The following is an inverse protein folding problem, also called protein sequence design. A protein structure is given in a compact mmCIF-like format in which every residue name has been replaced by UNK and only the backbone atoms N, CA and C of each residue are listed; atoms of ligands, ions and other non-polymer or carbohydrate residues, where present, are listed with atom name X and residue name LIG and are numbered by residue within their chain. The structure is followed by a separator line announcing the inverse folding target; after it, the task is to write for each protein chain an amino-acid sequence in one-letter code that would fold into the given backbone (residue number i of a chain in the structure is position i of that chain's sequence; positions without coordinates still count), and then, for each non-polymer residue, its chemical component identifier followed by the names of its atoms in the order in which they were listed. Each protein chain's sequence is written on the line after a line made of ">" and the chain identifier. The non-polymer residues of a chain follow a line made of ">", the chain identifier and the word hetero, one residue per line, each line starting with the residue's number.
data_IF_063557834092
#
_entry.id   IF_063557834092
#
_cell.length_a   1.000
_cell.length_b   1.000
_cell.length_c   1.000
_cell.angle_alpha   90.00
_cell.angle_beta   90.00
_cell.angle_gamma   90.00
#
_symmetry.space_group_name_H-M   'P 1'
#
loop_
_entity.id
_entity.type
_entity.pdbx_description
1 polymer ?
#
# COMPACT_ATOMS: atom_id res chain seq x y z
N UNK A 1 68.98 -1.11 -32.60
CA UNK A 1 69.90 -1.96 -30.81
C UNK A 1 69.29 -1.06 -29.76
N UNK A 2 68.90 -2.28 -29.28
CA UNK A 2 68.85 -2.77 -27.53
C UNK A 2 70.06 -3.06 -27.37
N UNK A 3 70.36 -3.04 -25.88
CA UNK A 3 69.84 -2.07 -24.63
C UNK A 3 70.76 -1.57 -23.25
N UNK A 4 70.04 -1.67 -22.11
CA UNK A 4 70.32 -1.80 -20.64
C UNK A 4 69.29 -1.96 -19.75
N UNK A 5 68.97 -2.65 -19.30
CA UNK A 5 69.41 -3.30 -18.11
C UNK A 5 70.01 -2.58 -16.38
N UNK A 6 69.04 -2.78 -15.83
CA UNK A 6 69.24 -2.59 -14.19
C UNK A 6 68.19 -2.93 -13.49
N UNK A 7 68.57 -4.12 -13.17
CA UNK A 7 68.53 -5.15 -11.74
C UNK A 7 68.82 -4.43 -10.15
N UNK A 8 67.32 -4.29 -9.12
CA UNK A 8 68.01 -4.91 -7.84
C UNK A 8 66.66 -4.77 -6.96
N UNK A 9 65.86 -5.72 -7.28
CA UNK A 9 65.34 -6.66 -5.91
C UNK A 9 65.31 -5.98 -4.69
N UNK A 10 64.50 -6.03 -3.69
CA UNK A 10 63.91 -6.32 -2.53
C UNK A 10 64.03 -5.78 -1.15
N UNK A 11 62.95 -5.57 -0.40
CA UNK A 11 62.58 -5.88 1.00
C UNK A 11 61.41 -5.91 1.40
N UNK A 12 60.88 -6.79 1.60
CA UNK A 12 59.04 -7.07 1.92
C UNK A 12 59.28 -6.75 3.44
N UNK A 13 57.90 -6.05 3.54
CA UNK A 13 57.24 -6.38 5.05
C UNK A 13 56.02 -6.00 4.95
N UNK A 14 55.35 -7.96 5.35
CA UNK A 14 53.84 -7.46 5.11
C UNK A 14 53.34 -8.07 6.40
N UNK A 15 52.26 -7.18 6.78
CA UNK A 15 52.09 -7.98 8.36
C UNK A 15 51.29 -9.11 8.41
N UNK A 16 52.14 -10.32 9.06
CA UNK A 16 51.12 -11.49 9.44
C UNK A 16 49.81 -10.88 10.32
N UNK A 17 48.52 -11.13 10.04
CA UNK A 17 47.47 -11.36 10.99
C UNK A 17 47.19 -12.89 11.06
N UNK A 18 46.94 -13.22 12.00
CA UNK A 18 46.89 -15.15 13.00
C UNK A 18 45.76 -15.54 12.07
N UNK A 19 45.69 -16.41 11.36
CA UNK A 19 44.30 -17.02 11.80
C UNK A 19 44.54 -17.97 12.83
N UNK A 20 43.39 -17.58 13.75
CA UNK A 20 43.46 -18.62 14.69
C UNK A 20 41.60 -18.50 15.38
N UNK A 21 40.85 -18.96 14.24
CA UNK A 21 39.41 -19.53 14.67
C UNK A 21 39.45 -20.70 14.34
N UNK A 22 39.75 -21.50 15.70
CA UNK A 22 39.17 -23.12 16.12
C UNK A 22 37.92 -22.83 15.43
N UNK A 23 37.31 -23.49 14.46
CA UNK A 23 35.67 -23.71 14.18
C UNK A 23 35.59 -25.83 14.30
N UNK A 24 35.38 -25.54 15.80
CA UNK A 24 34.96 -26.91 15.57
C UNK A 24 33.74 -27.75 14.95
N UNK A 25 34.02 -28.19 13.94
CA UNK A 25 33.19 -29.20 13.34
C UNK A 25 32.66 -29.92 14.12
N UNK A 26 31.03 -29.47 14.18
CA UNK A 26 30.42 -30.57 14.88
C UNK A 26 29.77 -31.40 13.55
N UNK A 27 30.51 -32.63 13.57
CA UNK A 27 29.96 -33.35 12.84
C UNK A 27 28.43 -34.64 13.17
N UNK A 28 27.68 -33.66 13.79
CA UNK A 28 26.05 -34.56 13.79
C UNK A 28 25.35 -35.13 12.55
N UNK A 29 26.16 -36.08 12.14
CA UNK A 29 25.29 -37.26 11.14
C UNK A 29 24.01 -37.55 11.20
N UNK A 30 23.22 -36.21 11.19
CA UNK A 30 21.56 -37.04 11.22
C UNK A 30 21.47 -37.01 9.34
N UNK A 31 22.29 -38.19 9.20
CA UNK A 31 21.08 -38.55 8.11
C UNK A 31 19.43 -38.40 8.06
N UNK A 32 18.82 -37.75 7.78
CA UNK A 32 17.28 -37.63 7.05
C UNK A 32 17.36 -38.09 5.78
N UNK A 33 16.58 -39.16 5.68
CA UNK A 33 16.21 -40.36 4.59
C UNK A 33 16.06 -39.56 3.69
N UNK A 34 15.93 -39.27 2.64
CA UNK A 34 14.97 -38.70 1.26
C UNK A 34 14.10 -39.18 1.83
N UNK A 35 12.40 -38.50 2.29
CA UNK A 35 11.20 -39.17 2.14
C UNK A 35 10.40 -39.64 0.83
N UNK A 36 10.69 -41.01 0.73
CA UNK A 36 9.90 -41.53 -0.42
C UNK A 36 8.59 -40.69 -0.73
N UNK A 37 8.71 -39.95 -2.54
CA UNK A 37 7.84 -39.41 -2.81
C UNK A 37 7.04 -40.43 -2.53
N UNK A 38 5.59 -40.16 -1.89
CA UNK A 38 4.36 -40.58 -1.71
C UNK A 38 3.90 -40.74 -3.33
N UNK A 39 2.81 -42.05 -3.87
CA UNK A 39 2.59 -41.49 -4.73
C UNK A 39 1.95 -40.30 -5.39
N UNK A 40 2.09 -39.74 -6.25
CA UNK A 40 1.41 -38.65 -6.57
C UNK A 40 -0.29 -39.12 -6.33
N UNK A 41 -0.71 -37.97 -5.84
CA UNK A 41 -2.49 -37.91 -5.65
C UNK A 41 -2.97 -38.12 -6.67
N UNK A 42 -3.91 -38.87 -7.46
CA UNK A 42 -4.70 -39.58 -8.63
C UNK A 42 -5.46 -38.28 -8.46
N UNK A 43 -5.83 -37.36 -9.73
CA UNK A 43 -6.28 -36.45 -10.15
C UNK A 43 -7.69 -36.61 -10.03
N UNK A 44 -8.11 -36.63 -8.65
CA UNK A 44 -9.87 -37.12 -8.16
C UNK A 44 -10.19 -35.15 -8.31
N UNK A 45 -11.55 -35.42 -9.14
CA UNK A 45 -12.24 -33.99 -8.85
C UNK A 45 -11.80 -32.92 -7.62
N UNK A 46 -10.96 -31.90 -7.85
CA UNK A 46 -11.28 -31.00 -6.97
C UNK A 46 -12.70 -30.87 -5.88
N UNK A 47 -12.97 -31.21 -4.59
CA UNK A 47 -14.05 -31.19 -4.61
C UNK A 47 -15.18 -29.48 -4.85
N UNK A 48 -15.91 -29.37 -5.28
CA UNK A 48 -17.01 -27.89 -5.55
C UNK A 48 -16.39 -26.90 -4.67
N UNK A 49 -15.68 -25.66 -4.91
CA UNK A 49 -15.26 -25.00 -4.44
C UNK A 49 -16.60 -23.87 -3.66
N UNK A 50 -16.50 -24.09 -2.42
CA UNK A 50 -17.65 -23.36 -1.99
C UNK A 50 -16.99 -22.04 -1.53
N UNK A 51 -18.13 -20.90 -1.63
CA UNK A 51 -17.93 -19.91 -1.22
C UNK A 51 -18.81 -19.39 0.01
N UNK A 52 -18.33 -18.74 1.28
CA UNK A 52 -18.91 -18.68 2.19
C UNK A 52 -18.93 -17.28 2.84
N UNK A 53 -19.53 -16.40 3.15
CA UNK A 53 -19.93 -14.90 3.66
C UNK A 53 -18.22 -14.71 4.44
N UNK A 54 -18.05 -13.67 4.52
CA UNK A 54 -16.76 -13.30 4.89
C UNK A 54 -17.54 -12.52 6.51
N UNK A 55 -17.26 -13.03 7.39
CA UNK A 55 -17.98 -12.84 8.90
C UNK A 55 -17.41 -11.58 9.47
N UNK A 56 -16.56 -10.82 8.74
CA UNK A 56 -16.25 -9.25 9.59
C UNK A 56 -17.21 -8.29 9.59
N UNK A 57 -18.34 -8.41 8.59
CA UNK A 57 -19.24 -7.53 8.56
C UNK A 57 -20.76 -7.96 8.82
N UNK A 58 -20.61 -9.32 9.46
CA UNK A 58 -22.14 -9.93 10.05
C UNK A 58 -22.52 -9.39 11.43
N UNK A 59 -23.94 -8.94 11.62
CA UNK A 59 -24.63 -8.31 12.47
C UNK A 59 -24.13 -8.37 13.77
N UNK A 60 -23.25 -9.46 14.14
CA UNK A 60 -23.41 -9.62 15.61
C UNK A 60 -21.95 -8.99 15.92
N UNK A 61 -22.07 -7.78 16.68
CA UNK A 61 -20.81 -7.01 16.82
C UNK A 61 -20.19 -7.68 17.30
N UNK A 62 -19.04 -8.09 16.58
CA UNK A 62 -17.70 -8.81 16.99
C UNK A 62 -16.91 -7.54 16.63
N UNK A 63 -16.79 -6.93 15.86
CA UNK A 63 -15.58 -5.41 15.94
C UNK A 63 -16.40 -4.19 16.26
N UNK A 64 -16.06 -3.50 17.09
CA UNK A 64 -16.57 -2.07 17.82
C UNK A 64 -15.56 -1.02 17.09
N UNK A 65 -14.49 -1.29 16.26
CA UNK A 65 -13.49 -0.04 15.83
C UNK A 65 -13.36 -0.26 14.31
N UNK A 66 -13.11 0.54 13.41
CA UNK A 66 -12.82 0.59 12.16
C UNK A 66 -11.49 -0.19 11.26
N UNK A 67 -10.46 0.19 12.59
CA UNK A 67 -9.09 -0.54 12.35
C UNK A 67 -9.49 -2.19 12.62
N UNK A 68 -10.18 -2.54 13.76
CA UNK A 68 -10.58 -4.25 13.74
C UNK A 68 -11.21 -4.79 12.82
N UNK A 69 -12.36 -3.54 11.80
CA UNK A 69 -13.08 -4.02 10.92
C UNK A 69 -11.98 -4.45 9.95
N UNK A 70 -11.58 -3.59 9.64
CA UNK A 70 -9.95 -3.58 8.54
C UNK A 70 -8.82 -4.46 8.58
N UNK A 71 -8.88 -4.61 10.28
CA UNK A 71 -7.56 -5.98 10.34
C UNK A 71 -8.46 -7.29 10.11
N UNK A 72 -9.66 -7.41 10.52
CA UNK A 72 -10.48 -8.73 10.23
C UNK A 72 -10.43 -8.63 8.42
N UNK A 73 -10.62 -7.81 7.37
CA UNK A 73 -10.99 -8.29 6.08
C UNK A 73 -9.59 -8.57 5.52
N UNK A 74 -8.30 -7.77 6.08
CA UNK A 74 -6.89 -8.34 5.63
C UNK A 74 -6.20 -9.87 6.09
N UNK A 75 -7.21 -10.50 7.12
CA UNK A 75 -7.35 -11.97 7.28
C UNK A 75 -7.62 -12.48 5.89
N UNK A 76 -8.54 -11.84 5.11
CA UNK A 76 -8.71 -12.31 3.52
C UNK A 76 -7.68 -12.04 2.84
N UNK A 77 -6.93 -11.27 2.80
CA UNK A 77 -5.97 -11.18 1.65
C UNK A 77 -5.60 -11.91 1.01
N UNK A 78 -5.58 -11.84 -0.27
CA UNK A 78 -5.12 -12.94 -1.17
C UNK A 78 -3.40 -13.41 -0.75
N UNK A 79 -2.87 -14.36 -0.03
CA UNK A 79 -1.76 -14.12 0.29
C UNK A 79 -0.80 -14.61 -0.47
N UNK A 80 0.66 -13.98 -0.66
CA UNK A 80 1.98 -14.58 -1.32
C UNK A 80 1.72 -15.93 -1.83
N UNK A 81 1.95 -16.22 -3.10
CA UNK A 81 1.79 -17.24 -4.52
C UNK A 81 0.30 -17.58 -4.40
N UNK A 82 -0.43 -17.38 -4.25
CA UNK A 82 -2.22 -18.09 -4.03
C UNK A 82 -2.87 -18.15 -5.58
N UNK A 83 -1.90 -17.17 -6.36
CA UNK A 83 -2.52 -17.16 -7.67
C UNK A 83 -1.64 -17.41 -8.50
N UNK A 84 -0.81 -17.70 -8.06
CA UNK A 84 0.41 -18.85 -8.82
C UNK A 84 0.60 -20.15 -9.21
N UNK A 85 -0.09 -20.77 -8.51
CA UNK A 85 -0.58 -22.52 -8.52
C UNK A 85 -0.33 -23.00 -10.00
N UNK A 86 1.02 -23.78 -9.72
CA UNK A 86 1.60 -24.07 -11.30
C UNK A 86 0.97 -24.44 -12.41
N UNK A 87 0.22 -24.03 -12.69
CA UNK A 87 -0.47 -23.91 -13.95
C UNK A 87 0.14 -22.90 -14.63
N UNK A 88 0.76 -23.48 -15.88
CA UNK A 88 1.48 -22.85 -17.06
C UNK A 88 0.33 -21.76 -17.59
N UNK A 89 -0.73 -21.61 -17.33
CA UNK A 89 -1.72 -20.90 -18.18
C UNK A 89 -1.81 -19.57 -17.88
N UNK A 90 -1.47 -19.46 -16.12
CA UNK A 90 -1.89 -18.01 -15.26
C UNK A 90 -3.18 -17.98 -14.95
N UNK A 91 -3.83 -19.18 -15.07
CA UNK A 91 -5.53 -19.10 -14.65
C UNK A 91 -6.18 -18.61 -13.61
N UNK A 92 -5.49 -18.52 -12.76
CA UNK A 92 -5.76 -17.80 -11.20
C UNK A 92 -5.83 -16.34 -11.80
N UNK A 93 -4.42 -16.16 -11.34
CA UNK A 93 -4.21 -14.52 -11.92
C UNK A 93 -5.56 -13.89 -12.90
N UNK A 94 -5.31 -14.77 -14.19
CA UNK A 94 -6.52 -13.99 -14.67
C UNK A 94 -8.19 -14.37 -14.50
N UNK A 95 -8.56 -15.70 -13.56
CA UNK A 95 -9.84 -15.29 -13.25
C UNK A 95 -10.09 -14.12 -12.01
N UNK A 96 -8.89 -13.78 -11.60
CA UNK A 96 -8.55 -12.91 -10.61
C UNK A 96 -9.07 -11.30 -10.90
N UNK A 97 -8.49 -11.18 -12.19
CA UNK A 97 -8.73 -9.88 -12.78
C UNK A 97 -10.31 -9.46 -13.14
N UNK A 98 -10.59 -7.91 -13.70
CA UNK A 98 -11.86 -7.97 -14.36
C UNK A 98 -12.08 -8.39 -15.45
N UNK A 99 -13.24 -8.88 -15.14
CA UNK A 99 -13.52 -9.52 -16.83
C UNK A 99 -14.07 -8.24 -18.00
N UNK A 100 -13.85 -8.68 -19.32
CA UNK A 100 -14.21 -7.43 -20.20
C UNK A 100 -13.83 -6.01 -20.17
N UNK A 101 -12.16 -5.80 -19.91
CA UNK A 101 -11.73 -4.41 -19.43
C UNK A 101 -12.03 -3.90 -20.56
N UNK A 102 -12.42 -2.33 -20.29
CA UNK A 102 -12.75 -1.30 -21.21
C UNK A 102 -14.00 -1.17 -21.60
N UNK A 103 -14.83 -2.52 -21.44
CA UNK A 103 -16.31 -2.68 -21.89
C UNK A 103 -17.33 -1.72 -20.62
N UNK A 104 -17.89 -1.31 -21.31
CA UNK A 104 -19.19 -0.69 -20.81
C UNK A 104 -20.63 -1.86 -19.94
N UNK A 105 -20.56 -1.97 -18.70
CA UNK A 105 -20.97 -2.66 -18.06
C UNK A 105 -20.33 -3.95 -17.80
N UNK A 106 -19.11 -3.95 -18.19
CA UNK A 106 -18.26 -5.06 -17.91
C UNK A 106 -17.77 -4.91 -16.41
N UNK A 107 -16.68 -5.86 -15.66
CA UNK A 107 -16.40 -6.12 -14.26
C UNK A 107 -15.81 -4.77 -13.73
N UNK A 108 -14.80 -4.17 -14.88
CA UNK A 108 -13.45 -3.17 -14.45
C UNK A 108 -14.55 -1.65 -14.38
N UNK A 109 -15.29 -1.76 -15.68
CA UNK A 109 -16.26 -0.27 -15.47
C UNK A 109 -17.12 -0.06 -14.33
N UNK A 110 -17.22 -1.25 -14.26
CA UNK A 110 -18.39 -1.85 -12.78
C UNK A 110 -17.74 -1.44 -11.52
N UNK A 111 -16.39 -1.83 -11.37
CA UNK A 111 -15.76 -1.87 -10.40
C UNK A 111 -15.12 0.01 -9.91
N UNK A 112 -15.10 0.60 -11.04
CA UNK A 112 -14.79 1.98 -11.36
C UNK A 112 -16.11 2.84 -11.08
N UNK A 113 -17.32 2.34 -11.44
CA UNK A 113 -18.48 2.78 -10.79
C UNK A 113 -18.67 2.66 -9.65
N UNK A 114 -18.33 1.87 -9.08
CA UNK A 114 -19.00 1.23 -7.62
C UNK A 114 -17.83 2.46 -6.36
N UNK A 115 -16.40 2.49 -7.19
CA UNK A 115 -15.68 3.45 -6.39
C UNK A 115 -16.49 4.94 -6.79
N UNK A 116 -16.59 5.24 -7.64
CA UNK A 116 -17.44 6.65 -8.38
C UNK A 116 -18.47 6.98 -7.06
N UNK A 117 -19.41 6.04 -7.21
CA UNK A 117 -20.51 6.13 -6.44
C UNK A 117 -20.17 6.35 -4.59
N UNK A 118 -19.39 5.19 -4.42
CA UNK A 118 -19.39 5.24 -2.98
C UNK A 118 -18.11 6.72 -2.42
N UNK A 119 -17.85 7.08 -3.69
CA UNK A 119 -17.16 8.53 -3.04
C UNK A 119 -18.09 9.62 -3.54
N UNK A 120 -19.01 10.19 -4.52
CA UNK A 120 -19.85 11.25 -4.41
C UNK A 120 -21.43 11.05 -4.19
N UNK A 121 -21.48 9.83 -4.00
CA UNK A 121 -23.22 9.63 -3.22
C UNK A 121 -23.30 9.68 -1.90
N UNK A 122 -22.31 9.23 -0.88
CA UNK A 122 -22.27 9.47 0.74
C UNK A 122 -23.43 8.39 0.78
N UNK A 123 -23.71 7.56 -0.27
CA UNK A 123 -24.64 6.33 0.26
C UNK A 123 -24.21 5.27 0.41
N UNK A 124 -24.38 4.51 1.28
CA UNK A 124 -24.14 2.89 1.59
C UNK A 124 -25.20 2.14 0.45
N UNK A 125 -25.84 2.33 -0.35
CA UNK A 125 -26.86 1.55 -0.97
C UNK A 125 -26.42 0.55 -1.51
N UNK A 126 -27.22 -0.19 -1.75
CA UNK A 126 -26.89 -1.78 -2.74
C UNK A 126 -27.01 -0.95 -3.75
N UNK A 127 -28.00 -0.39 -4.15
CA UNK A 127 -28.02 -0.13 -5.66
C UNK A 127 -26.86 0.33 -6.42
N UNK A 128 -25.66 0.73 -4.99
CA UNK A 128 -24.59 1.60 -5.84
C UNK A 128 -23.96 0.38 -6.73
N UNK A 129 -23.70 -0.53 -6.57
CA UNK A 129 -22.69 -1.67 -6.98
C UNK A 129 -24.07 -2.10 -8.13
N UNK A 130 -23.11 -2.13 -9.50
CA UNK A 130 -23.59 -2.98 -10.81
C UNK A 130 -23.30 -4.40 -10.13
N UNK A 131 -24.73 -4.61 -10.98
CA UNK A 131 -25.21 -5.92 -11.50
C UNK A 131 -24.22 -7.08 -11.53
N UNK A 132 -23.23 -6.93 -12.26
CA UNK A 132 -21.77 -7.78 -12.77
C UNK A 132 -20.97 -8.11 -11.56
N UNK A 133 -21.12 -6.83 -10.87
CA UNK A 133 -19.76 -7.31 -9.48
C UNK A 133 -20.76 -7.73 -8.54
N UNK A 134 -21.78 -7.52 -8.01
CA UNK A 134 -22.66 -7.83 -6.98
C UNK A 134 -22.64 -9.55 -6.76
N UNK A 135 -22.01 -10.21 -7.09
CA UNK A 135 -22.02 -11.74 -6.61
C UNK A 135 -20.90 -11.75 -6.24
N UNK A 136 -19.99 -10.75 -6.25
CA UNK A 136 -18.63 -10.79 -5.40
C UNK A 136 -18.35 -9.49 -4.29
N UNK A 137 -19.09 -8.42 -4.64
CA UNK A 137 -19.22 -7.53 -3.28
C UNK A 137 -20.14 -6.96 -2.87
N UNK A 138 -20.06 -6.09 -1.64
CA UNK A 138 -21.38 -5.81 -0.87
C UNK A 138 -20.75 -4.63 -0.53
N UNK A 139 -21.48 -3.37 0.05
CA UNK A 139 -21.42 -2.27 0.55
C UNK A 139 -22.35 -2.32 1.61
N UNK A 140 -21.96 -1.79 2.96
CA UNK A 140 -22.32 -1.83 4.49
C UNK A 140 -22.01 -0.89 4.98
N UNK A 141 -23.16 -0.42 5.84
CA UNK A 141 -23.09 0.77 7.07
C UNK A 141 -22.03 -0.08 8.09
N UNK A 142 -20.91 0.54 8.39
CA UNK A 142 -20.65 0.13 9.85
C UNK A 142 -20.45 1.17 10.93
N UNK A 143 -21.32 1.05 11.86
CA UNK A 143 -20.92 2.07 13.11
C UNK A 143 -19.93 1.41 13.77
N UNK A 144 -18.97 2.64 14.07
CA UNK A 144 -17.64 2.82 14.48
C UNK A 144 -17.82 2.73 16.36
N UNK A 145 -17.59 2.28 16.96
CA UNK A 145 -17.27 2.88 18.90
C UNK A 145 -17.50 4.23 18.83
N UNK A 146 -16.49 5.28 18.18
CA UNK A 146 -16.78 6.57 18.31
C UNK A 146 -17.56 7.48 18.06
N UNK A 147 -18.70 6.65 17.58
CA UNK A 147 -20.12 7.31 17.24
C UNK A 147 -20.46 7.86 15.75
N UNK A 148 -19.34 7.68 15.01
CA UNK A 148 -19.22 7.69 13.55
C UNK A 148 -19.71 6.83 12.62
N UNK A 149 -20.02 6.42 11.46
CA UNK A 149 -20.47 5.43 10.60
C UNK A 149 -19.56 5.75 9.18
N UNK A 150 -18.99 4.45 9.08
CA UNK A 150 -18.91 4.09 7.40
C UNK A 150 -19.41 3.75 6.64
N UNK A 151 -19.43 3.92 4.88
CA UNK A 151 -19.54 3.38 4.23
C UNK A 151 -18.92 1.91 3.89
N UNK A 152 -18.80 1.10 3.78
CA UNK A 152 -17.67 0.01 3.56
C UNK A 152 -17.69 -1.08 2.14
N UNK A 153 -17.17 -1.22 1.10
CA UNK A 153 -17.44 -2.00 0.06
C UNK A 153 -16.18 -2.59 -0.28
N UNK A 154 -16.24 -4.28 0.36
CA UNK A 154 -15.56 -5.52 0.59
C UNK A 154 -15.82 -5.97 -0.29
N UNK A 155 -14.93 -7.32 -0.53
CA UNK A 155 -15.89 -8.38 -1.08
C UNK A 155 -16.04 -9.45 -0.14
N UNK A 156 -17.30 -9.89 -0.34
CA UNK A 156 -18.14 -10.61 0.60
C UNK A 156 -18.32 -11.84 0.82
N UNK A 157 -17.03 -12.80 -0.36
CA UNK A 157 -17.41 -14.44 -0.34
C UNK A 157 -15.70 -14.56 -0.24
N UNK A 158 -14.94 -15.59 0.72
CA UNK A 158 -13.78 -16.42 0.59
C UNK A 158 -13.38 -17.22 -0.03
N UNK A 159 -12.77 -17.77 -0.54
CA UNK A 159 -12.64 -19.35 -1.08
C UNK A 159 -12.45 -20.58 0.66
N UNK A 160 -13.11 -21.51 0.76
CA UNK A 160 -12.84 -22.17 1.62
C UNK A 160 -12.23 -23.65 0.96
N UNK A 161 -11.37 -23.86 1.38
CA UNK A 161 -10.86 -23.94 2.92
C UNK A 161 -9.87 -22.93 3.06
N UNK A 162 -9.36 -22.23 1.85
CA UNK A 162 -8.11 -21.52 1.90
C UNK A 162 -8.07 -19.84 2.36
N UNK A 163 -9.82 -19.55 2.88
CA UNK A 163 -9.87 -18.46 3.83
C UNK A 163 -9.09 -17.04 3.10
N UNK A 164 -9.50 -16.69 2.14
CA UNK A 164 -9.18 -15.75 1.53
C UNK A 164 -9.84 -15.10 -0.05
N UNK A 165 -10.08 -13.93 0.08
CA UNK A 165 -10.78 -13.55 -0.91
C UNK A 165 -10.59 -14.25 -2.53
N UNK A 166 -11.86 -14.27 -3.20
CA UNK A 166 -12.16 -14.77 -4.24
C UNK A 166 -11.15 -13.87 -5.88
N UNK A 167 -11.15 -12.75 -5.79
CA UNK A 167 -11.02 -11.29 -6.48
C UNK A 167 -9.77 -10.94 -5.70
N UNK A 168 -10.29 -10.34 -4.73
CA UNK A 168 -9.36 -9.30 -4.10
C UNK A 168 -8.82 -8.10 -4.91
N UNK A 169 -9.93 -7.34 -5.36
CA UNK A 169 -9.45 -6.11 -5.80
C UNK A 169 -9.27 -4.96 -4.60
N UNK A 170 -10.23 -4.96 -3.28
CA UNK A 170 -9.56 -4.35 -2.58
C UNK A 170 -10.49 -3.85 -1.57
N UNK A 171 -10.86 -3.79 -0.49
CA UNK A 171 -11.38 -2.67 0.04
C UNK A 171 -11.75 -1.28 -0.19
N UNK A 172 -12.91 -0.32 0.10
CA UNK A 172 -12.92 0.99 -0.29
C UNK A 172 -13.45 1.19 0.91
N UNK A 173 -13.55 2.45 1.91
CA UNK A 173 -13.97 3.17 2.67
C UNK A 173 -14.12 4.23 2.52
N UNK A 174 -15.49 5.12 2.76
CA UNK A 174 -15.84 6.33 3.37
C UNK A 174 -16.64 6.61 4.28
N UNK A 175 -16.44 8.19 4.71
CA UNK A 175 -17.58 8.33 5.43
C UNK A 175 -19.05 8.31 5.15
N UNK A 176 -19.74 8.02 5.96
CA UNK A 176 -21.05 7.61 5.91
C UNK A 176 -21.84 8.95 5.99
N UNK A 177 -21.49 10.10 5.67
CA UNK A 177 -22.04 11.44 5.70
C UNK A 177 -20.72 12.51 5.22
N UNK A 178 -20.79 13.56 3.93
CA UNK A 178 -19.99 14.08 3.65
C UNK A 178 -19.35 15.43 4.95
N UNK A 179 -20.92 15.76 5.85
CA UNK A 179 -20.59 16.25 7.01
C UNK A 179 -19.23 15.97 8.00
N UNK A 180 -19.03 14.12 7.59
CA UNK A 180 -18.18 13.70 8.39
C UNK A 180 -16.74 14.51 8.14
N UNK A 181 -16.48 14.75 6.61
CA UNK A 181 -15.48 14.95 5.95
C UNK A 181 -14.72 16.12 6.94
N UNK A 182 -13.38 16.29 7.05
CA UNK A 182 -12.37 17.61 7.21
C UNK A 182 -11.51 18.08 6.70
N UNK A 183 -10.43 16.57 6.06
CA UNK A 183 -9.63 17.30 5.08
C UNK A 183 -9.76 16.45 3.38
N UNK A 184 -9.13 17.13 2.71
CA UNK A 184 -9.07 16.40 1.62
C UNK A 184 -7.95 15.21 1.24
N UNK A 185 -8.02 14.11 1.99
CA UNK A 185 -7.39 13.06 2.24
C UNK A 185 -7.35 12.03 2.00
N UNK A 186 -6.84 11.67 0.99
CA UNK A 186 -6.79 10.36 0.81
C UNK A 186 -5.97 9.16 1.73
N UNK A 187 -6.28 8.35 2.27
CA UNK A 187 -5.14 6.92 2.71
C UNK A 187 -5.14 5.91 1.62
N UNK A 188 -4.30 5.07 1.55
CA UNK A 188 -4.27 3.51 0.90
C UNK A 188 -2.98 3.18 1.68
N UNK A 189 -3.00 1.50 1.53
CA UNK A 189 -2.49 0.81 1.73
C UNK A 189 -2.19 -0.36 0.79
N UNK A 190 -1.27 -0.60 0.23
CA UNK A 190 -1.39 -1.25 -1.05
C UNK A 190 -0.61 -2.53 -1.09
N UNK A 191 0.15 -2.99 -0.01
CA UNK A 191 1.01 -4.26 0.22
C UNK A 191 -0.12 -5.34 1.69
N UNK A 192 -0.94 -5.15 1.97
CA UNK A 192 -1.80 -5.97 2.82
C UNK A 192 -1.22 -7.17 2.52
N UNK A 193 -1.48 -8.12 4.02
CA UNK A 193 -1.66 -9.32 4.63
C UNK A 193 -0.15 -9.79 5.49
N UNK A 194 0.23 -11.06 5.54
CA UNK A 194 1.01 -11.22 6.51
C UNK A 194 2.05 -11.72 5.69
N UNK A 195 3.65 -11.50 6.27
CA UNK A 195 4.71 -12.35 5.50
C UNK A 195 6.20 -11.11 5.83
N UNK A 196 7.03 -11.71 5.73
CA UNK A 196 7.99 -11.24 5.28
C UNK A 196 7.96 -10.11 4.37
N UNK A 197 7.43 -10.04 2.91
CA UNK A 197 7.11 -9.14 2.20
C UNK A 197 5.72 -8.45 2.25
N UNK A 198 5.24 -8.53 3.32
CA UNK A 198 4.05 -7.68 3.67
C UNK A 198 4.32 -6.43 4.37
N UNK A 199 3.28 -5.19 4.35
CA UNK A 199 3.24 -4.52 5.23
C UNK A 199 2.50 -4.79 6.27
N UNK A 200 2.68 -5.91 6.73
CA UNK A 200 1.99 -6.30 7.98
C UNK A 200 1.50 -5.00 8.99
N UNK A 201 0.11 -4.79 9.10
CA UNK A 201 -0.09 -3.73 10.08
C UNK A 201 -0.67 -2.37 9.01
N UNK A 202 0.02 -2.15 8.36
CA UNK A 202 -0.46 -1.26 7.36
C UNK A 202 -2.18 -0.61 7.27
N UNK A 203 -2.83 -1.89 6.52
CA UNK A 203 -4.22 -1.42 6.66
C UNK A 203 -4.71 -1.26 7.96
N UNK A 204 -4.60 -1.42 8.85
CA UNK A 204 -5.19 -1.27 10.62
C UNK A 204 -4.53 0.17 10.71
N UNK A 205 -3.91 0.21 10.27
CA UNK A 205 -3.00 1.87 10.69
C UNK A 205 -3.84 2.92 9.68
N UNK A 206 -3.78 2.41 8.42
CA UNK A 206 -4.03 3.38 7.57
C UNK A 206 -5.58 3.98 7.83
N UNK A 207 -6.49 2.68 8.44
CA UNK A 207 -7.79 2.80 8.68
C UNK A 207 -8.10 3.96 10.19
N UNK A 208 -7.16 3.65 10.90
CA UNK A 208 -6.83 4.31 12.56
C UNK A 208 -6.99 5.87 11.97
N UNK A 209 -5.52 6.06 10.99
CA UNK A 209 -5.52 7.80 10.17
C UNK A 209 -6.50 8.51 9.40
N UNK A 210 -7.10 7.83 8.92
CA UNK A 210 -8.49 7.89 7.84
C UNK A 210 -9.65 8.29 8.90
N UNK A 211 -9.67 7.67 9.79
CA UNK A 211 -10.89 7.87 10.86
C UNK A 211 -10.54 9.00 11.67
N UNK A 212 -9.47 9.19 12.14
CA UNK A 212 -8.76 10.15 13.35
C UNK A 212 -8.38 11.35 12.54
N UNK A 213 -8.31 11.45 11.21
CA UNK A 213 -7.93 13.08 10.44
C UNK A 213 -9.48 13.09 10.17
N UNK A 214 -10.15 12.90 9.94
CA UNK A 214 -11.56 12.79 9.17
C UNK A 214 -11.34 13.11 7.48
N UNK A 215 -10.57 12.18 6.80
CA UNK A 215 -9.99 11.97 5.60
C UNK A 215 -11.22 11.68 4.91
N UNK A 216 -10.98 12.10 3.40
CA UNK A 216 -12.58 11.28 2.67
C UNK A 216 -12.22 10.39 2.31
N UNK A 217 -11.38 9.64 2.26
CA UNK A 217 -11.73 7.95 1.98
C UNK A 217 -10.16 6.97 1.94
N UNK A 218 -10.63 5.49 2.26
CA UNK A 218 -9.32 4.66 2.36
C UNK A 218 -9.51 3.80 1.26
N UNK A 219 -8.45 3.44 0.54
CA UNK A 219 -8.49 2.15 0.01
C UNK A 219 -7.40 1.31 0.09
N UNK A 220 -7.19 0.17 0.64
CA UNK A 220 -6.66 -1.33 1.38
C UNK A 220 -7.25 -2.30 -0.08
N UNK A 221 -5.49 -2.78 -1.06
CA UNK A 221 -5.28 -3.33 -1.57
C UNK A 221 -5.95 -4.59 -1.26
N UNK A 222 -6.39 -5.51 -1.68
CA UNK A 222 -6.96 -7.18 -1.48
C UNK A 222 -6.13 -8.68 -1.73
N UNK A 223 -4.80 -7.73 -2.06
CA UNK A 223 -3.69 -9.02 -2.37
C UNK A 223 -2.51 -8.71 -1.97
N UNK A 224 -1.85 -9.82 -1.18
CA UNK A 224 -0.52 -9.56 -1.24
C UNK A 224 0.53 -9.61 -2.32
N UNK A 225 1.42 -8.20 -1.83
CA UNK A 225 2.12 -7.79 -3.72
C UNK A 225 2.46 -9.03 -3.93
N UNK A 226 3.02 -9.97 -3.62
CA UNK A 226 3.54 -11.73 -4.54
C UNK A 226 2.34 -12.42 -4.39
N UNK A 227 1.06 -12.37 -4.47
CA UNK A 227 0.51 -12.88 -4.79
C UNK A 227 0.47 -14.02 -6.13
N UNK A 228 0.53 -13.18 -7.29
CA UNK A 228 1.21 -13.47 -8.10
C UNK A 228 2.67 -13.06 -8.71
N UNK A 229 3.44 -13.93 -8.10
CA UNK A 229 5.36 -13.51 -7.85
C UNK A 229 6.03 -13.10 -9.57
N UNK A 230 5.33 -13.07 -10.58
CA UNK A 230 5.79 -13.73 -11.77
C UNK A 230 5.91 -11.68 -12.33
N UNK A 231 7.14 -11.65 -13.03
CA UNK A 231 7.51 -10.54 -13.36
C UNK A 231 7.31 -11.06 -15.22
N UNK A 232 5.98 -11.00 -15.49
CA UNK A 232 6.51 -11.05 -17.40
C UNK A 232 6.83 -9.76 -17.89
N UNK A 233 7.64 -10.62 -18.96
CA UNK A 233 8.27 -9.10 -19.74
C UNK A 233 7.27 -8.69 -20.72
N UNK A 234 6.19 -9.08 -20.66
CA UNK A 234 4.81 -8.26 -21.32
C UNK A 234 4.28 -7.87 -20.52
N UNK A 235 4.49 -6.92 -19.05
CA UNK A 235 3.77 -5.57 -18.38
C UNK A 235 5.50 -4.95 -18.10
N UNK A 236 4.59 -3.72 -18.94
CA UNK A 236 5.56 -2.57 -19.22
C UNK A 236 6.28 -1.74 -17.79
N UNK A 237 4.85 -1.99 -16.76
CA UNK A 237 5.92 -1.18 -15.44
C UNK A 237 6.66 -2.39 -14.52
N UNK A 238 7.05 -3.58 -14.56
CA UNK A 238 7.72 -4.61 -14.05
C UNK A 238 8.82 -4.92 -15.20
N UNK A 239 9.04 -4.80 -16.18
CA UNK A 239 9.96 -5.54 -17.21
C UNK A 239 10.85 -4.69 -16.97
N UNK A 240 12.09 -5.59 -16.97
CA UNK A 240 13.16 -5.36 -16.35
C UNK A 240 13.38 -5.29 -15.09
N UNK A 241 12.45 -4.85 -14.14
CA UNK A 241 12.75 -4.61 -12.59
C UNK A 241 13.10 -6.09 -11.66
N UNK A 242 13.36 -6.92 -11.55
CA UNK A 242 13.71 -7.90 -11.01
C UNK A 242 12.78 -8.22 -9.58
N UNK A 243 12.71 -6.77 -9.37
CA UNK A 243 12.07 -7.07 -8.07
C UNK A 243 10.75 -6.49 -7.65
N UNK A 244 9.69 -5.89 -8.76
CA UNK A 244 8.39 -6.46 -8.72
C UNK A 244 7.67 -7.13 -8.90
N UNK A 245 6.67 -7.97 -8.32
CA UNK A 245 5.88 -8.42 -8.60
C UNK A 245 4.25 -8.04 -9.44
N UNK A 246 3.44 -9.15 -10.77
CA UNK A 246 2.27 -8.06 -11.53
C UNK A 246 1.42 -7.76 -10.33
N UNK A 247 1.47 -8.35 -9.10
CA UNK A 247 0.32 -7.88 -8.49
C UNK A 247 0.47 -7.10 -7.08
N UNK A 248 1.96 -6.48 -7.62
CA UNK A 248 2.20 -5.31 -6.63
C UNK A 248 1.47 -3.87 -6.82
N UNK A 249 0.43 -3.53 -6.12
CA UNK A 249 -0.58 -2.83 -5.98
C UNK A 249 0.43 -1.28 -5.86
N UNK A 250 1.13 -1.67 -5.66
CA UNK A 250 2.22 0.57 -5.70
C UNK A 250 2.49 0.29 -6.89
N UNK A 251 2.98 -0.90 -8.06
CA UNK A 251 4.14 -0.94 -9.10
C UNK A 251 3.68 -1.01 -10.42
N UNK A 252 1.97 -1.59 -10.46
CA UNK A 252 0.96 -2.32 -11.51
C UNK A 252 0.29 -1.54 -11.79
N UNK A 253 0.06 -1.03 -12.61
CA UNK A 253 -1.06 -0.33 -13.35
C UNK A 253 -2.68 -0.95 -13.74
N UNK A 254 -2.15 -2.48 -13.92
CA UNK A 254 -2.94 -3.21 -14.30
C UNK A 254 -4.06 -3.72 -13.47
N UNK A 255 -3.45 -3.60 -12.42
CA UNK A 255 -4.17 -3.63 -10.91
C UNK A 255 -5.44 -3.41 -10.89
N UNK A 256 -6.40 -3.73 -10.35
CA UNK A 256 -7.86 -2.85 -9.15
C UNK A 256 -7.82 -1.83 -8.76
N UNK A 257 -6.20 -1.99 -7.54
CA UNK A 257 -6.14 -1.22 -7.00
C UNK A 257 -5.45 0.67 -7.61
N UNK A 258 -4.94 0.30 -8.34
CA UNK A 258 -4.21 1.43 -9.52
C UNK A 258 -5.82 1.86 -9.94
N UNK A 259 -6.50 1.38 -10.35
CA UNK A 259 -7.47 1.33 -11.47
C UNK A 259 -8.53 1.98 -9.83
N UNK A 260 -8.66 1.17 -9.25
CA UNK A 260 -9.48 2.77 -8.23
C UNK A 260 -9.18 3.62 -7.62
N UNK A 261 -8.16 3.84 -7.63
CA UNK A 261 -7.12 4.89 -7.29
C UNK A 261 -6.60 6.27 -8.10
N UNK A 262 -7.42 5.98 -9.52
CA UNK A 262 -7.67 6.72 -10.64
C UNK A 262 -8.88 7.55 -10.29
N UNK A 263 -9.88 6.58 -9.90
CA UNK A 263 -11.39 7.46 -9.92
C UNK A 263 -11.47 8.21 -8.50
N UNK A 264 -10.31 7.99 -7.53
CA UNK A 264 -10.49 8.32 -6.36
C UNK A 264 -9.95 10.04 -6.58
N UNK A 265 -8.44 9.53 -7.26
CA UNK A 265 -8.08 11.29 -8.07
C UNK A 265 -8.78 11.99 -8.82
N UNK A 266 -9.56 11.53 -9.49
CA UNK A 266 -10.68 11.85 -10.50
C UNK A 266 -11.49 12.83 -9.55
N UNK A 267 -12.24 12.29 -9.18
CA UNK A 267 -13.13 12.55 -8.02
C UNK A 267 -12.32 14.14 -6.83
N UNK A 268 -11.61 13.45 -6.53
CA UNK A 268 -10.78 14.58 -5.24
C UNK A 268 -10.28 15.87 -6.04
N UNK A 269 -9.75 15.41 -6.91
CA UNK A 269 -9.28 17.14 -8.02
C UNK A 269 -10.51 17.51 -8.67
N UNK A 270 -11.65 16.89 -8.87
CA UNK A 270 -12.72 17.27 -9.75
C UNK A 270 -13.38 18.35 -8.67
N UNK A 271 -13.39 18.55 -6.85
CA UNK A 271 -13.92 19.32 -6.13
C UNK A 271 -12.57 20.18 -5.33
N UNK A 272 -11.49 20.19 -6.54
CA UNK A 272 -10.52 21.40 -5.18
C UNK A 272 -9.45 20.25 -4.95
N UNK A 273 -8.35 20.37 -4.83
CA UNK A 273 -7.11 19.93 -4.20
C UNK A 273 -6.01 20.32 -4.27
N UNK A 274 -6.20 21.65 -3.21
CA UNK A 274 -4.83 22.11 -3.14
C UNK A 274 -4.25 21.80 -1.75
N UNK A 275 -3.00 21.90 -1.92
CA UNK A 275 -1.87 21.04 -1.70
C UNK A 275 -1.74 21.76 0.15
N UNK A 276 -2.40 22.45 0.11
CA UNK A 276 -2.57 23.10 1.96
C UNK A 276 -3.47 21.84 2.32
N UNK A 277 -4.54 21.54 1.71
CA UNK A 277 -5.75 20.49 2.57
C UNK A 277 -5.91 19.47 2.04
N UNK A 278 -5.30 19.05 0.54
CA UNK A 278 -5.26 17.77 0.03
C UNK A 278 -4.12 17.18 -0.25
N UNK A 279 -4.06 15.86 -0.01
CA UNK A 279 -2.59 14.91 0.02
C UNK A 279 -3.60 13.38 0.02
N UNK A 280 -2.65 13.02 -1.14
CA UNK A 280 -2.51 11.00 -1.44
C UNK A 280 -1.87 10.44 -0.53
N UNK A 281 -2.11 9.71 0.55
CA UNK A 281 -0.79 9.18 1.68
C UNK A 281 -1.23 7.71 1.58
N UNK A 282 0.37 7.66 1.13
CA UNK A 282 0.22 6.20 1.26
C UNK A 282 1.13 5.53 1.79
N UNK A 283 0.60 4.28 2.93
CA UNK A 283 1.49 3.95 3.85
C UNK A 283 1.98 2.64 3.79
N UNK A 284 3.37 2.56 4.20
CA UNK A 284 4.20 1.47 3.54
C UNK A 284 4.79 1.40 5.18
N UNK A 285 5.04 -0.55 4.96
CA UNK A 285 6.43 -0.57 6.10
C UNK A 285 7.74 -0.92 5.74
N UNK A 286 8.81 -0.75 6.15
CA UNK A 286 10.07 -0.07 6.11
C UNK A 286 10.94 -1.69 6.65
N UNK A 287 12.07 -1.90 5.85
CA UNK A 287 12.57 -2.97 6.68
C UNK A 287 14.22 -2.42 6.57
N UNK A 288 14.21 -1.27 5.34
CA UNK A 288 15.90 -0.87 5.43
C UNK A 288 15.82 0.27 5.82
N UNK A 289 17.33 1.12 5.56
CA UNK A 289 17.51 2.11 6.62
C UNK A 289 16.76 2.68 7.68
N UNK A 290 18.17 1.45 8.56
CA UNK A 290 17.94 0.86 10.13
C UNK A 290 17.26 2.21 10.72
N UNK A 291 18.50 3.21 10.36
CA UNK A 291 18.54 4.30 11.76
C UNK A 291 17.06 5.68 11.06
N UNK A 292 16.27 5.52 10.65
CA UNK A 292 15.17 5.95 10.48
C UNK A 292 14.24 4.93 10.78
N UNK A 293 13.34 6.24 11.85
CA UNK A 293 11.94 5.31 12.12
C UNK A 293 10.96 5.28 11.46
N UNK A 294 10.80 6.28 10.56
CA UNK A 294 9.69 6.81 9.51
C UNK A 294 10.17 7.60 8.60
N UNK A 295 10.15 7.52 7.06
CA UNK A 295 10.66 7.72 5.58
C UNK A 295 9.57 8.44 5.05
N UNK A 296 9.34 10.06 4.93
CA UNK A 296 8.30 10.59 3.68
C UNK A 296 8.48 10.95 2.91
N UNK A 297 8.12 10.84 1.82
CA UNK A 297 8.58 11.50 0.31
C UNK A 297 7.33 11.91 -0.50
N UNK A 298 7.72 12.20 -1.46
CA UNK A 298 6.61 13.18 -2.51
C UNK A 298 6.98 12.27 -4.05
N UNK A 299 7.84 11.35 -3.72
CA UNK A 299 7.88 10.64 -4.88
C UNK A 299 9.07 10.97 -5.97
N UNK A 300 9.85 11.74 -5.36
CA UNK A 300 11.23 12.30 -6.57
C UNK A 300 12.88 11.67 -5.90
N UNK A 301 13.05 11.20 -6.83
CA UNK A 301 14.57 10.64 -6.30
C UNK A 301 15.44 11.80 -5.60
N UNK A 302 17.33 11.07 -5.48
CA UNK A 302 17.63 12.07 -4.98
C UNK A 302 18.71 12.53 -5.69
N UNK A 303 18.33 13.04 -7.06
CA UNK A 303 19.16 14.03 -7.37
C UNK A 303 19.44 15.19 -6.82
N UNK A 304 20.40 15.67 -6.91
CA UNK A 304 20.70 17.05 -5.79
C UNK A 304 19.25 18.12 -6.17
N UNK A 305 18.80 18.50 -7.21
CA UNK A 305 17.67 19.21 -7.89
C UNK A 305 16.25 18.52 -7.03
N UNK A 306 16.21 17.00 -6.62
CA UNK A 306 15.02 16.62 -6.03
C UNK A 306 15.05 16.33 -4.50
N UNK A 307 16.60 16.82 -3.67
CA UNK A 307 16.63 17.29 -2.65
C UNK A 307 16.45 18.24 -2.26
N UNK A 308 16.86 19.35 -3.01
CA UNK A 308 16.84 20.48 -2.48
C UNK A 308 15.09 20.89 -2.64
N UNK A 309 14.39 20.41 -3.82
CA UNK A 309 13.09 20.70 -3.69
C UNK A 309 12.37 20.13 -2.31
N UNK A 310 12.77 19.16 -1.65
CA UNK A 310 12.28 18.77 -0.12
C UNK A 310 12.98 20.24 0.77
N UNK A 311 13.59 20.74 0.52
CA UNK A 311 14.36 21.94 1.36
C UNK A 311 13.48 23.38 1.14
N UNK A 312 13.07 23.10 0.22
CA UNK A 312 12.09 24.85 -0.58
C UNK A 312 11.32 24.85 -0.76
N UNK A 313 10.41 23.90 -0.52
CA UNK A 313 8.97 23.12 -0.90
C UNK A 313 8.02 23.35 0.75
N UNK A 314 6.63 23.48 0.86
CA UNK A 314 6.30 22.96 1.86
C UNK A 314 5.25 22.01 1.55
N UNK A 315 5.50 21.00 1.07
CA UNK A 315 4.84 19.83 0.91
C UNK A 315 4.35 19.12 2.02
N UNK A 316 3.14 18.56 2.11
CA UNK A 316 2.43 17.96 3.02
C UNK A 316 3.58 16.79 2.94
N UNK A 317 4.49 16.13 2.69
CA UNK A 317 5.04 15.04 3.44
C UNK A 317 6.23 15.88 4.49
N UNK A 318 7.17 16.56 3.98
CA UNK A 318 7.40 17.86 5.04
C UNK A 318 6.72 18.64 6.22
N UNK A 319 5.97 18.91 5.77
CA UNK A 319 4.95 19.21 6.78
C UNK A 319 4.53 18.25 8.06
N UNK A 320 4.12 17.04 7.31
CA UNK A 320 3.65 16.04 8.50
C UNK A 320 4.96 15.52 8.79
N UNK A 321 6.12 15.31 8.28
CA UNK A 321 7.22 15.07 9.02
C UNK A 321 8.24 16.39 10.19
N UNK A 322 7.84 17.48 10.17
CA UNK A 322 7.91 18.30 10.99
C UNK A 322 6.93 18.06 11.99
N UNK A 323 5.58 17.77 11.65
CA UNK A 323 4.64 17.64 12.97
C UNK A 323 4.95 16.12 13.52
N UNK A 324 4.92 15.51 12.85
CA UNK A 324 5.77 14.15 13.81
C UNK A 324 6.75 14.04 14.82
N UNK A 325 7.62 14.66 14.35
CA UNK A 325 9.09 14.99 14.75
C UNK A 325 8.91 14.94 16.29
N UNK A 326 8.14 16.47 17.02
CA UNK A 326 7.82 16.47 18.62
C UNK A 326 7.44 15.17 18.82
N UNK A 327 6.06 15.26 18.28
CA UNK A 327 5.27 13.88 18.97
C UNK A 327 5.85 12.60 19.27
N UNK A 328 6.89 12.42 18.36
CA UNK A 328 7.19 10.70 18.54
C UNK A 328 8.85 10.47 19.22
N UNK A 329 9.26 11.76 19.98
CA UNK A 329 10.69 11.62 20.62
C UNK A 329 10.81 10.50 21.22
N UNK A 330 12.17 9.88 20.99
CA UNK A 330 13.02 9.82 20.49
C UNK A 330 13.30 9.12 19.52
N UNK A 331 12.06 8.71 18.43
CA UNK A 331 11.92 8.58 17.13
C UNK A 331 12.48 9.40 15.50
N UNK A 332 13.04 8.79 14.93
CA UNK A 332 13.61 9.66 13.75
C UNK A 332 12.91 9.67 12.16
N UNK A 333 12.24 10.54 12.40
CA UNK A 333 11.10 11.34 11.26
C UNK A 333 12.14 11.81 10.73
N UNK A 334 12.02 11.25 9.15
CA UNK A 334 12.99 11.77 8.07
C UNK A 334 12.38 11.90 6.87
N UNK A 335 12.91 12.94 6.12
CA UNK A 335 12.55 13.25 4.44
C UNK A 335 14.02 12.92 3.79
N UNK A 336 13.60 12.59 2.25
CA UNK A 336 14.91 12.81 1.41
C UNK A 336 16.31 13.98 1.51
N UNK A 337 15.80 15.26 2.01
CA UNK A 337 16.49 16.04 2.44
C UNK A 337 17.40 15.92 3.58
N UNK A 338 17.08 15.13 4.74
CA UNK A 338 17.36 14.97 5.64
C UNK A 338 18.79 13.72 5.69
N UNK A 339 18.50 12.90 5.32
CA UNK A 339 19.17 11.84 4.71
C UNK A 339 18.49 10.87 3.60
N UNK A 340 19.88 10.42 3.01
CA UNK A 340 19.31 9.36 1.85
C UNK A 340 19.08 7.73 1.84
N UNK A 341 17.75 7.77 1.80
CA UNK A 341 17.09 5.95 2.62
C UNK A 341 16.87 5.67 0.86
N UNK A 342 18.49 5.12 0.37
CA UNK A 342 17.93 4.59 -1.36
C UNK A 342 16.83 3.46 -1.32
N UNK A 343 15.98 3.60 -2.42
CA UNK A 343 14.29 2.80 -2.31
C UNK A 343 13.00 3.05 -1.65
N UNK A 344 13.41 4.35 -0.38
CA UNK A 344 12.43 4.46 0.08
C UNK A 344 11.38 5.97 -0.20
N UNK A 345 12.23 6.29 -1.36
CA UNK A 345 11.74 7.74 -2.05
C UNK A 345 10.35 7.32 -3.28
N UNK A 346 9.94 5.96 -2.67
CA UNK A 346 8.71 5.34 -3.97
C UNK A 346 8.80 6.37 -5.32
N UNK A 347 10.09 6.46 -5.86
CA UNK A 347 9.83 7.11 -7.58
C UNK A 347 9.36 6.26 -8.10
N UNK A 348 9.21 4.92 -8.19
CA UNK A 348 8.69 3.88 -8.89
C UNK A 348 6.88 3.68 -9.09
N UNK A 349 6.65 4.33 -7.30
CA UNK A 349 5.17 4.50 -7.30
C UNK A 349 4.34 4.38 -8.52
N UNK A 350 3.46 3.70 -8.96
CA UNK A 350 2.69 4.41 -10.41
C UNK A 350 1.58 5.36 -10.32
N UNK A 351 1.00 5.34 -8.79
CA UNK A 351 0.48 6.54 -8.65
C UNK A 351 0.44 7.39 -8.14
N UNK A 352 2.13 7.09 -7.29
CA UNK A 352 2.74 8.90 -7.24
C UNK A 352 3.46 9.46 -8.39
N UNK A 353 3.70 8.84 -9.39
CA UNK A 353 3.65 8.97 -10.89
C UNK A 353 2.97 9.72 -11.58
N UNK A 354 1.92 9.38 -11.29
CA UNK A 354 0.11 9.94 -11.67
C UNK A 354 -0.15 11.49 -11.47
N UNK A 355 0.14 11.42 -9.93
CA UNK A 355 -0.20 12.23 -8.62
C UNK A 355 0.82 13.65 -9.48
N UNK A 356 1.89 13.35 -9.78
CA UNK A 356 2.94 13.95 -10.12
C UNK A 356 2.80 14.31 -11.47
N UNK A 357 1.93 14.38 -12.08
CA UNK A 357 1.74 14.91 -13.32
C UNK A 357 2.25 14.01 -14.49
N UNK A 358 2.39 12.58 -14.27
CA UNK A 358 2.84 11.39 -15.49
C UNK A 358 1.07 10.84 -16.10
N UNK A 359 0.94 10.99 -17.61
CA UNK A 359 -0.15 10.22 -17.52
C UNK A 359 -0.21 8.80 -17.20
N UNK A 360 -0.68 8.02 -17.55
CA UNK A 360 -1.54 7.10 -17.20
C UNK A 360 -0.30 5.85 -18.26
N UNK A 361 -0.20 6.09 -19.79
CA UNK A 361 0.83 5.97 -20.59
C UNK A 361 2.25 5.90 -20.17
N UNK A 362 2.52 6.81 -19.18
CA UNK A 362 4.10 7.36 -19.08
C UNK A 362 4.18 6.55 -17.51
N UNK A 363 3.14 6.52 -16.79
CA UNK A 363 3.87 6.17 -15.11
C UNK A 363 4.53 5.18 -15.31
N UNK A 364 4.56 3.93 -16.17
CA UNK A 364 5.23 2.49 -16.23
C UNK A 364 7.46 2.94 -16.37
N UNK A 365 7.62 4.14 -17.15
CA UNK A 365 8.47 4.46 -17.89
C UNK A 365 8.94 5.86 -17.36
N UNK A 366 8.36 7.01 -16.84
CA UNK A 366 8.83 7.92 -16.69
C UNK A 366 8.23 8.37 -15.00
N UNK A 367 9.71 8.53 -14.59
CA UNK A 367 9.80 9.07 -12.94
C UNK A 367 9.86 10.36 -13.13
N UNK A 368 8.93 10.90 -11.85
CA UNK A 368 8.48 12.54 -11.42
C UNK A 368 9.68 12.99 -11.53
N UNK A 369 9.67 14.30 -11.88
CA UNK A 369 10.80 15.27 -11.53
C UNK A 369 10.29 16.19 -11.19
N UNK A 370 11.11 17.47 -10.60
CA UNK A 370 10.62 18.46 -9.83
C UNK A 370 10.03 19.66 -10.88
N UNK A 371 9.94 19.14 -12.54
CA UNK A 371 9.19 20.03 -12.73
C UNK A 371 7.73 19.86 -12.54
N UNK A 372 7.54 18.07 -12.59
CA UNK A 372 6.31 17.54 -12.71
C UNK A 372 5.73 17.68 -11.16
N UNK A 373 6.20 17.67 -10.11
CA UNK A 373 5.93 17.16 -8.78
C UNK A 373 4.42 18.20 -8.28
N UNK A 374 3.63 17.73 -7.39
CA UNK A 374 2.55 18.14 -7.31
C UNK A 374 3.05 18.26 -6.10
N UNK A 375 3.31 17.85 -5.32
CA UNK A 375 3.97 17.62 -3.67
C UNK A 375 2.74 16.47 -3.25
N UNK A 376 1.55 16.43 -4.27
CA UNK A 376 0.48 15.73 -3.32
C UNK A 376 0.57 14.35 -3.05
N UNK A 377 1.53 13.93 -3.28
CA UNK A 377 1.77 12.37 -3.31
C UNK A 377 2.23 12.57 -2.13
N UNK A 378 2.36 11.84 -0.95
CA UNK A 378 2.63 11.49 0.40
C UNK A 378 3.10 9.90 0.48
N UNK A 379 4.27 9.44 -0.13
CA UNK A 379 4.81 8.46 0.59
C UNK A 379 5.61 7.94 1.81
N UNK A 380 4.83 7.21 2.52
CA UNK A 380 4.88 7.27 4.23
C UNK A 380 5.69 5.71 4.23
N UNK A 381 6.95 5.59 4.59
CA UNK A 381 7.72 3.96 5.13
C UNK A 381 8.09 3.98 6.61
N UNK A 382 7.10 2.52 6.90
CA UNK A 382 7.69 3.15 8.60
C UNK A 382 8.39 1.95 9.58
N UNK A 383 8.41 1.87 10.43
CA UNK A 383 9.22 0.54 11.21
C UNK A 383 7.55 -0.28 12.03
N UNK A 384 7.71 -1.45 12.09
CA UNK A 384 6.52 -2.18 12.57
C UNK A 384 6.13 -0.91 14.22
N UNK A 385 7.36 -0.71 14.82
CA UNK A 385 6.79 -0.03 16.39
C UNK A 385 5.93 1.12 16.35
N UNK A 386 6.50 2.01 14.84
CA UNK A 386 5.55 3.28 14.36
C UNK A 386 4.17 3.06 14.03
N UNK A 387 3.80 1.50 13.23
CA UNK A 387 2.51 0.78 13.21
C UNK A 387 1.65 0.48 14.25
N UNK A 388 2.29 0.29 15.51
CA UNK A 388 1.78 0.12 16.95
C UNK A 388 0.42 0.95 17.00
N UNK A 389 -0.79 0.43 17.32
CA UNK A 389 -1.91 1.28 18.08
C UNK A 389 -1.91 2.12 19.60
N UNK A 390 -0.72 2.37 19.71
CA UNK A 390 -0.42 3.31 20.18
C UNK A 390 0.18 4.43 19.91
N UNK A 391 0.48 4.20 18.55
CA UNK A 391 1.05 5.37 17.59
C UNK A 391 -0.34 6.54 16.76
N UNK A 392 -1.68 5.81 16.52
CA UNK A 392 -2.55 6.17 16.31
C UNK A 392 -3.24 7.45 15.97
N UNK A 393 -3.00 7.83 17.61
CA UNK A 393 -3.13 9.49 17.69
C UNK A 393 -2.45 10.19 17.55
N UNK A 394 -0.98 10.21 17.97
CA UNK A 394 -0.16 10.85 17.75
C UNK A 394 0.16 11.12 15.71
N UNK A 395 -0.13 10.15 15.12
CA UNK A 395 0.09 10.50 14.17
C UNK A 395 -1.37 11.32 12.86
N UNK A 396 -2.16 10.61 13.72
CA UNK A 396 -3.55 11.54 13.72
C UNK A 396 -3.44 12.72 13.35
N UNK A 397 -3.04 13.29 15.27
CA UNK A 397 -2.64 14.70 15.27
C UNK A 397 -2.02 15.17 14.40
N UNK A 398 -0.25 14.70 14.16
CA UNK A 398 0.44 14.87 13.38
C UNK A 398 -0.12 15.48 11.68
N UNK A 399 -1.37 14.63 11.28
CA UNK A 399 -1.67 14.75 9.83
C UNK A 399 -2.85 16.42 10.08
N UNK A 400 -3.28 15.71 11.36
CA UNK A 400 -4.42 16.84 11.19
C UNK A 400 -3.63 18.52 11.65
N UNK A 401 -2.74 18.70 12.15
CA UNK A 401 -1.96 19.94 12.15
C UNK A 401 -1.37 20.42 10.78
N UNK A 402 -0.50 19.60 10.35
CA UNK A 402 -0.03 19.71 8.48
C UNK A 402 -0.92 19.84 7.40
N UNK A 403 -1.74 19.66 7.74
CA UNK A 403 -2.75 19.73 6.67
C UNK A 403 -4.17 20.27 7.08
N UNK A 404 -4.23 21.32 6.84
CA UNK A 404 -5.44 22.73 6.71
C UNK A 404 -7.06 21.32 7.05
N UNK A 405 -7.81 22.24 7.90
CA UNK A 405 -9.38 21.74 7.96
C UNK A 405 -10.12 22.41 7.19
N UNK A 406 -10.90 21.93 6.10
CA UNK A 406 -11.97 22.00 5.04
C UNK A 406 -13.51 21.95 5.18
N UNK A 407 -14.10 22.62 6.19
CA UNK A 407 -15.24 22.00 7.06
C UNK A 407 -15.62 22.63 5.84
N UNK A 408 -16.94 21.67 5.14
CA UNK A 408 -18.44 22.09 4.45
C UNK A 408 -18.85 23.48 5.10
N UNK A 409 -20.05 23.96 4.24
CA UNK A 409 -21.09 25.55 4.86
C UNK A 409 -21.56 25.14 6.01
N UNK A 410 -21.70 25.73 7.21
CA UNK A 410 -22.30 25.42 7.99
C UNK A 410 -21.66 24.44 9.09
N UNK A 411 -20.30 23.90 8.87
CA UNK A 411 -19.52 23.34 9.62
C UNK A 411 -18.44 24.08 10.31
N UNK A 412 -17.93 24.16 11.31
CA UNK A 412 -16.67 24.66 12.15
C UNK A 412 -15.92 23.83 12.69
N UNK A 413 -14.60 24.22 12.24
CA UNK A 413 -13.40 23.52 12.64
C UNK A 413 -13.54 23.54 14.05
N UNK A 414 -13.66 22.10 15.20
CA UNK A 414 -13.56 22.14 16.69
C UNK A 414 -11.86 22.37 16.95
N UNK A 415 -11.81 23.20 17.91
CA UNK A 415 -10.63 23.53 17.94
C UNK A 415 -10.13 22.40 18.94
N UNK A 416 -10.32 21.40 19.37
CA UNK A 416 -9.66 20.30 20.50
C UNK A 416 -9.13 19.38 19.76
N UNK A 417 -10.22 19.15 18.81
CA UNK A 417 -10.01 17.52 17.99
C UNK A 417 -9.45 18.12 16.77
N UNK A 418 -9.83 19.12 16.06
CA UNK A 418 -9.41 19.66 14.43
C UNK A 418 -10.22 19.07 13.43
N UNK A 419 -11.06 18.55 14.06
CA UNK A 419 -12.25 18.02 12.49
C UNK A 419 -13.22 19.11 12.73
N UNK A 420 -14.29 18.80 11.68
CA UNK A 420 -15.46 19.45 11.36
C UNK A 420 -16.73 18.82 12.18
N UNK A 421 -17.36 19.99 12.87
CA UNK A 421 -18.59 19.19 13.83
C UNK A 421 -20.04 20.58 13.18
#
# INVERSE_FOLDING_TARGET
>A
MHPQKLLLSLLLWLPLVIAGIRVLADTDNSTQAPLAGGPPFPPGPFPPTIFLPVPCLDRTPRYATLEELVQCLDDYTIPERALFVWTPSGTKYANAQPRDPGVVGGEEWAWRTAILHLTQGWTCAISIIPAVIQPFYRVDIFPDATGRSFCVLSEKKYESPRHHFRKGWGTMVVPFADAEVSRDIHFSAPHPGVGPASDEGTPRYAAAAFKNTGAKSLLVAGRHRDAYPYNDREHACVEGVEHYSRTDSAHAIDQPFFIAQQEIKSWQDGKGCDITKCAYIQIHRKFSCPDVDAYLSAGLGFTPVSVDWYNDNDSPAKSIRDEMTPLFTPKKIRIPSDVPCAGLTATDNVFGRLLNGRTVAEVCTMHATTDTVTGRFVHIEQTTDMLSASNYVNFAKAVKIAIDTSCRPRKRKDSSTLLCV
#
